data_IF_671168058442
#
_entry.id   IF_671168058442
#
_cell.length_a   1.000
_cell.length_b   1.000
_cell.length_c   1.000
_cell.angle_alpha   90.00
_cell.angle_beta   90.00
_cell.angle_gamma   90.00
#
_symmetry.space_group_name_H-M   'P 1'
#
loop_
_entity.id
_entity.type
_entity.pdbx_description
1 polymer ?
#
# COMPACT_ATOMS: atom_id res chain seq x y z
N UNK A 1 6.02 -54.09 -4.56
CA UNK A 1 5.86 -54.03 -5.79
C UNK A 1 5.41 -52.42 -6.06
N UNK A 2 5.88 -51.38 -6.96
CA UNK A 2 5.91 -50.19 -7.34
C UNK A 2 5.25 -48.70 -6.93
N UNK A 3 5.83 -47.56 -6.43
CA UNK A 3 4.15 -46.70 -7.18
C UNK A 3 4.67 -45.63 -6.58
N UNK A 4 6.16 -44.80 -6.05
CA UNK A 4 6.59 -43.75 -5.89
C UNK A 4 6.46 -42.55 -6.47
N UNK A 5 5.55 -41.73 -6.17
CA UNK A 5 5.20 -40.37 -7.14
C UNK A 5 6.30 -39.36 -6.79
N UNK A 6 7.51 -39.17 -6.96
CA UNK A 6 8.46 -37.98 -7.00
C UNK A 6 7.50 -37.07 -7.76
N UNK A 7 7.02 -36.11 -7.82
CA UNK A 7 7.16 -35.02 -8.30
C UNK A 7 8.53 -34.10 -8.37
N UNK A 8 8.94 -33.96 -9.36
CA UNK A 8 10.09 -33.54 -9.65
C UNK A 8 10.04 -32.13 -10.25
N UNK A 9 9.80 -31.48 -9.91
CA UNK A 9 10.00 -30.21 -9.58
C UNK A 9 10.54 -29.10 -10.99
N UNK A 10 10.61 -29.47 -12.35
CA UNK A 10 11.11 -29.09 -13.35
C UNK A 10 10.54 -27.81 -14.07
N UNK A 11 10.61 -26.53 -14.06
CA UNK A 11 9.62 -25.68 -14.45
C UNK A 11 8.97 -26.44 -15.81
N UNK A 12 8.16 -25.76 -16.78
CA UNK A 12 7.38 -25.74 -17.78
C UNK A 12 8.01 -25.42 -18.47
N UNK A 13 7.80 -25.94 -19.56
CA UNK A 13 9.20 -25.46 -21.26
C UNK A 13 9.23 -24.31 -21.34
N UNK A 14 8.29 -23.37 -21.72
CA UNK A 14 7.75 -22.05 -22.21
C UNK A 14 8.37 -21.68 -21.09
N UNK A 15 8.57 -21.75 -19.95
CA UNK A 15 9.61 -20.87 -18.43
C UNK A 15 10.63 -20.68 -18.75
N UNK A 16 10.93 -22.20 -18.85
CA UNK A 16 12.29 -22.38 -19.89
C UNK A 16 13.19 -21.63 -20.74
N UNK A 17 12.27 -21.53 -21.34
CA UNK A 17 12.43 -20.52 -23.20
C UNK A 17 12.14 -18.83 -22.85
N UNK A 18 11.11 -18.53 -22.06
CA UNK A 18 11.18 -17.05 -21.63
C UNK A 18 12.20 -16.64 -20.72
N UNK A 19 12.96 -17.86 -19.84
CA UNK A 19 13.57 -17.34 -19.26
C UNK A 19 15.00 -17.60 -20.07
N UNK A 20 15.50 -18.13 -21.13
CA UNK A 20 16.58 -18.13 -21.79
C UNK A 20 16.49 -16.74 -22.71
N UNK A 21 15.65 -16.18 -23.23
CA UNK A 21 15.43 -15.17 -23.98
C UNK A 21 16.04 -14.00 -22.83
N UNK A 22 15.13 -13.87 -21.94
CA UNK A 22 15.03 -12.98 -21.42
C UNK A 22 16.57 -12.46 -20.33
N UNK A 23 17.47 -14.12 -20.21
CA UNK A 23 18.70 -13.46 -20.58
C UNK A 23 19.68 -13.17 -21.30
N UNK A 24 19.42 -13.46 -22.32
CA UNK A 24 20.08 -12.50 -23.49
C UNK A 24 19.99 -11.17 -24.11
N UNK A 25 18.47 -11.17 -23.23
CA UNK A 25 17.70 -8.95 -23.53
C UNK A 25 18.88 -8.31 -22.47
N UNK A 26 18.92 -9.25 -21.10
CA UNK A 26 19.73 -8.51 -20.01
C UNK A 26 20.98 -8.31 -20.09
N UNK A 27 21.89 -9.94 -20.81
CA UNK A 27 22.87 -9.68 -20.91
C UNK A 27 23.64 -8.39 -22.66
N UNK A 28 22.39 -8.18 -22.84
CA UNK A 28 22.78 -7.00 -24.26
C UNK A 28 23.07 -8.01 -26.05
N UNK A 29 23.01 -8.95 -25.67
CA UNK A 29 23.16 -10.26 -26.81
C UNK A 29 21.75 -10.00 -27.94
N UNK A 30 20.72 -9.49 -27.32
CA UNK A 30 19.48 -9.30 -28.31
C UNK A 30 19.60 -7.75 -27.85
N UNK A 31 20.29 -6.81 -28.66
CA UNK A 31 19.34 -5.49 -28.62
C UNK A 31 18.34 -4.57 -28.72
N UNK A 32 18.33 -3.26 -27.83
CA UNK A 32 16.79 -2.91 -27.81
C UNK A 32 16.58 -2.28 -29.34
N UNK A 33 15.03 -2.81 -29.99
CA UNK A 33 14.63 -2.79 -30.87
C UNK A 33 15.27 -3.91 -31.97
N UNK A 34 15.90 -4.49 -31.67
CA UNK A 34 16.20 -5.77 -32.58
C UNK A 34 15.32 -6.46 -33.16
N UNK A 35 15.15 -7.02 -34.63
CA UNK A 35 14.12 -8.26 -34.46
C UNK A 35 14.27 -9.49 -33.91
N UNK A 36 13.44 -10.02 -33.51
CA UNK A 36 13.50 -11.41 -33.10
C UNK A 36 13.45 -12.39 -34.20
N UNK A 37 14.46 -13.38 -34.54
CA UNK A 37 13.55 -14.33 -35.53
C UNK A 37 11.97 -15.01 -35.61
N UNK A 38 11.69 -15.09 -36.71
CA UNK A 38 10.35 -15.42 -37.06
C UNK A 38 10.08 -17.15 -36.36
N UNK A 39 9.05 -16.64 -35.50
CA UNK A 39 8.71 -17.48 -34.76
C UNK A 39 8.54 -19.14 -35.26
N UNK A 40 8.93 -19.35 -36.27
CA UNK A 40 8.48 -21.04 -37.02
C UNK A 40 10.14 -21.64 -36.79
N UNK A 41 11.21 -20.33 -37.16
CA UNK A 41 12.44 -20.46 -37.06
C UNK A 41 13.29 -21.24 -34.93
N UNK A 42 12.75 -19.70 -34.47
CA UNK A 42 12.81 -19.65 -33.21
C UNK A 42 12.31 -20.94 -32.00
N UNK A 43 10.90 -21.56 -32.85
CA UNK A 43 10.61 -22.90 -32.29
C UNK A 43 11.46 -23.93 -32.62
N UNK A 44 11.91 -24.10 -33.65
CA UNK A 44 12.93 -25.04 -34.23
C UNK A 44 14.15 -24.76 -33.37
N UNK A 45 15.17 -23.79 -33.20
CA UNK A 45 16.15 -23.69 -32.41
C UNK A 45 16.10 -24.20 -30.99
N UNK A 46 14.30 -23.50 -30.27
CA UNK A 46 14.52 -24.10 -29.18
C UNK A 46 14.02 -25.93 -28.98
N UNK A 47 13.84 -26.40 -30.02
CA UNK A 47 13.44 -27.62 -30.42
C UNK A 47 12.04 -28.01 -29.44
N UNK A 48 11.06 -26.89 -29.73
CA UNK A 48 9.80 -27.14 -29.37
C UNK A 48 8.79 -26.37 -30.51
N UNK A 49 7.48 -26.95 -29.95
CA UNK A 49 5.94 -27.34 -30.61
C UNK A 49 6.27 -25.16 -31.01
N UNK A 50 5.15 -24.85 -31.77
CA UNK A 50 5.06 -23.16 -31.92
C UNK A 50 3.91 -22.91 -31.00
N UNK A 51 3.30 -23.78 -30.36
CA UNK A 51 1.95 -23.30 -29.25
C UNK A 51 3.24 -22.95 -27.86
N UNK A 52 3.93 -24.14 -27.46
CA UNK A 52 4.64 -23.49 -26.52
C UNK A 52 6.02 -22.15 -26.86
N UNK A 53 6.05 -21.89 -27.99
CA UNK A 53 6.63 -20.73 -28.16
C UNK A 53 6.17 -19.74 -28.08
N UNK A 54 4.97 -19.82 -28.43
CA UNK A 54 3.66 -18.59 -28.01
C UNK A 54 3.75 -18.20 -27.19
N UNK A 55 3.07 -19.36 -26.56
CA UNK A 55 3.31 -18.77 -24.93
C UNK A 55 4.50 -17.99 -23.96
N UNK A 56 5.81 -18.64 -24.45
CA UNK A 56 7.00 -17.77 -23.65
C UNK A 56 7.21 -16.92 -24.32
N UNK A 57 6.43 -16.33 -25.45
CA UNK A 57 7.09 -14.97 -26.25
C UNK A 57 5.75 -14.13 -25.53
N UNK A 58 4.19 -14.20 -24.79
CA UNK A 58 3.28 -14.15 -24.90
C UNK A 58 3.87 -13.30 -23.48
N UNK A 59 4.28 -14.51 -22.20
CA UNK A 59 5.05 -14.12 -21.47
C UNK A 59 5.98 -13.21 -21.09
N UNK A 60 7.06 -13.23 -22.04
CA UNK A 60 7.81 -11.77 -22.39
C UNK A 60 7.15 -10.66 -22.66
N UNK A 61 6.17 -10.81 -24.03
CA UNK A 61 5.54 -9.54 -23.95
C UNK A 61 4.45 -8.88 -22.89
N UNK A 62 4.04 -9.85 -21.85
CA UNK A 62 3.38 -9.27 -20.57
C UNK A 62 4.54 -8.49 -19.27
N UNK A 63 5.61 -8.85 -19.75
CA UNK A 63 6.75 -8.48 -19.03
C UNK A 63 7.81 -7.43 -19.62
N UNK A 64 6.45 -7.02 -21.04
CA UNK A 64 7.52 -5.54 -21.68
C UNK A 64 9.14 -5.59 -22.02
N UNK A 65 9.31 -6.99 -22.16
CA UNK A 65 10.21 -7.82 -22.66
C UNK A 65 10.66 -6.80 -24.17
N UNK A 66 9.33 -7.50 -24.66
CA UNK A 66 9.43 -7.67 -26.37
C UNK A 66 8.27 -7.07 -26.99
N UNK A 67 8.04 -6.00 -28.12
CA UNK A 67 6.83 -5.77 -28.63
C UNK A 67 6.75 -6.56 -30.05
N UNK A 68 4.86 -7.17 -30.13
CA UNK A 68 4.90 -7.64 -31.63
C UNK A 68 4.42 -6.10 -32.32
N UNK A 69 4.55 -5.74 -33.69
CA UNK A 69 4.23 -4.97 -34.37
C UNK A 69 3.61 -5.96 -35.82
N UNK A 70 2.26 -5.60 -35.81
CA UNK A 70 1.46 -6.35 -36.90
C UNK A 70 2.49 -6.35 -38.54
N UNK A 71 2.21 -7.50 -38.82
CA UNK A 71 2.50 -7.52 -40.18
C UNK A 71 4.35 -7.70 -40.26
N UNK A 72 4.72 -6.82 -38.98
CA UNK A 72 6.39 -6.58 -38.88
C UNK A 72 7.46 -7.57 -37.94
N UNK A 73 6.81 -7.96 -37.35
CA UNK A 73 7.33 -9.27 -36.45
C UNK A 73 6.94 -9.10 -35.13
N UNK A 74 8.44 -9.63 -34.36
CA UNK A 74 8.71 -9.48 -33.08
C UNK A 74 10.05 -8.72 -32.69
N UNK A 75 9.80 -7.76 -31.55
CA UNK A 75 10.99 -6.84 -31.65
C UNK A 75 11.47 -7.04 -30.09
N UNK A 76 12.71 -7.02 -29.50
CA UNK A 76 12.98 -6.61 -28.47
C UNK A 76 12.50 -5.24 -28.01
N UNK A 77 12.09 -5.15 -26.90
CA UNK A 77 11.49 -3.68 -26.96
C UNK A 77 12.93 -2.71 -26.43
N UNK A 78 12.56 -1.18 -26.90
CA UNK A 78 14.01 -0.61 -26.24
C UNK A 78 13.64 -0.75 -24.49
N UNK A 79 14.70 -0.16 -24.16
CA UNK A 79 14.57 0.06 -22.88
C UNK A 79 13.80 0.81 -22.64
N UNK A 80 12.62 1.29 -22.59
CA UNK A 80 11.32 1.83 -22.00
C UNK A 80 12.22 2.07 -20.32
N UNK A 81 12.94 2.68 -19.83
CA UNK A 81 13.38 3.54 -18.76
C UNK A 81 11.23 3.99 -18.33
N UNK A 82 10.55 3.09 -18.38
CA UNK A 82 8.98 3.45 -17.99
C UNK A 82 9.14 3.86 -16.72
N UNK A 83 9.53 4.89 -16.38
CA UNK A 83 8.69 5.59 -15.05
C UNK A 83 7.30 5.59 -15.23
N UNK A 84 6.89 5.25 -15.35
CA UNK A 84 5.25 5.01 -15.18
C UNK A 84 5.56 6.11 -13.64
N UNK A 85 5.43 7.54 -14.08
CA UNK A 85 5.73 8.94 -12.95
C UNK A 85 4.27 8.84 -12.10
N UNK A 86 3.06 7.49 -12.35
CA UNK A 86 1.96 7.35 -11.25
C UNK A 86 2.68 6.25 -10.42
N UNK A 87 3.62 5.43 -10.52
CA UNK A 87 4.37 4.18 -9.86
C UNK A 87 5.44 4.80 -9.62
N UNK A 88 6.20 6.06 -9.88
CA UNK A 88 7.70 6.70 -9.10
C UNK A 88 7.32 6.53 -7.56
N UNK A 89 7.03 5.35 -6.40
CA UNK A 89 6.82 5.86 -5.60
C UNK A 89 7.60 6.12 -3.97
N UNK A 90 8.66 5.92 -5.01
CA UNK A 90 10.33 6.47 -4.19
C UNK A 90 11.46 6.80 -4.97
N UNK A 91 11.22 8.22 -5.59
CA UNK A 91 12.39 9.10 -6.14
C UNK A 91 13.74 8.77 -5.99
N UNK A 92 13.74 9.03 -4.51
CA UNK A 92 15.33 8.66 -4.05
C UNK A 92 15.57 7.34 -3.58
N UNK A 93 14.73 6.88 -2.58
CA UNK A 93 14.77 5.11 -2.06
C UNK A 93 15.40 4.07 -3.39
N UNK A 94 14.35 4.67 -4.48
CA UNK A 94 14.02 3.44 -5.63
C UNK A 94 15.39 3.25 -6.60
N UNK A 95 16.11 4.61 -6.45
CA UNK A 95 16.83 4.81 -7.49
C UNK A 95 18.58 4.21 -6.81
N UNK A 96 18.55 5.26 -5.43
CA UNK A 96 19.32 4.69 -4.66
C UNK A 96 19.61 2.77 -4.31
N UNK A 97 19.04 2.04 -4.46
CA UNK A 97 18.66 0.91 -4.18
C UNK A 97 18.83 0.09 -5.88
N UNK A 98 19.25 0.79 -7.00
CA UNK A 98 19.62 0.33 -8.29
C UNK A 98 21.11 1.19 -8.39
N UNK A 99 21.39 1.57 -7.85
CA UNK A 99 23.12 2.61 -7.82
C UNK A 99 23.26 4.08 -8.11
N UNK A 100 21.97 4.29 -8.53
CA UNK A 100 22.32 5.42 -9.12
C UNK A 100 22.15 6.71 -8.52
N UNK A 101 23.01 7.56 -8.98
CA UNK A 101 22.86 9.09 -7.98
C UNK A 101 22.14 10.18 -8.10
N UNK A 102 21.11 9.98 -6.96
CA UNK A 102 20.36 11.26 -7.05
C UNK A 102 20.49 12.67 -6.39
N UNK A 103 20.68 13.29 -6.85
CA UNK A 103 21.16 14.68 -6.04
C UNK A 103 19.70 15.65 -6.17
N UNK A 104 19.58 16.41 -4.92
CA UNK A 104 18.29 17.29 -5.01
C UNK A 104 18.88 19.09 -4.38
N UNK A 105 18.56 19.80 -5.42
CA UNK A 105 19.27 21.22 -5.38
C UNK A 105 18.34 22.00 -4.88
N UNK A 106 18.05 23.12 -3.56
CA UNK A 106 17.38 24.05 -3.78
C UNK A 106 17.30 24.70 -3.98
N UNK A 107 16.31 25.26 -5.33
CA UNK A 107 16.33 26.45 -6.10
C UNK A 107 16.28 27.74 -5.35
N UNK A 108 14.94 27.58 -4.37
CA UNK A 108 14.58 29.51 -3.53
C UNK A 108 13.60 28.70 -2.33
N UNK A 109 13.50 29.53 -1.59
CA UNK A 109 12.72 29.71 -0.43
C UNK A 109 11.88 30.80 -0.77
N UNK A 110 10.45 31.35 -1.08
CA UNK A 110 9.64 32.85 -0.41
C UNK A 110 8.67 32.85 -0.08
N UNK A 111 8.05 33.26 0.99
CA UNK A 111 6.64 33.33 1.09
C UNK A 111 6.17 34.16 0.10
N UNK A 112 4.68 33.51 0.21
CA UNK A 112 3.59 34.18 -1.29
C UNK A 112 2.56 34.02 -0.35
N UNK A 113 1.49 34.70 -0.66
CA UNK A 113 -0.24 34.62 -0.87
C UNK A 113 -0.39 33.01 -1.72
N UNK A 114 -0.91 32.29 -0.79
CA UNK A 114 -1.30 30.98 -1.86
C UNK A 114 -2.65 31.36 -2.78
N UNK A 115 -2.60 30.96 -3.89
CA UNK A 115 -3.23 30.95 -4.97
C UNK A 115 -4.88 30.19 -3.95
N UNK A 116 -6.28 30.38 -4.58
CA UNK A 116 -7.65 29.43 -4.57
C UNK A 116 -6.82 27.75 -4.53
N UNK A 117 -6.33 27.32 -5.11
CA UNK A 117 -6.15 25.70 -5.08
C UNK A 117 -5.21 25.25 -3.57
N UNK A 118 -3.90 26.35 -3.59
CA UNK A 118 -3.29 26.12 -2.35
C UNK A 118 -4.07 26.13 -1.33
N UNK A 119 -4.86 27.91 -1.32
CA UNK A 119 -5.50 27.84 0.25
C UNK A 119 -6.45 26.75 0.21
N UNK A 120 -7.20 26.20 -0.47
CA UNK A 120 -8.15 25.45 -0.40
C UNK A 120 -7.44 23.97 -0.02
N UNK A 121 -6.64 23.27 -0.46
CA UNK A 121 -5.79 22.37 0.20
C UNK A 121 -5.31 22.28 1.07
N UNK A 122 -5.23 23.44 2.01
CA UNK A 122 -4.05 24.01 2.86
C UNK A 122 -4.99 24.05 4.16
N UNK A 123 -6.51 24.52 4.00
CA UNK A 123 -7.61 24.74 4.87
C UNK A 123 -6.87 26.03 5.13
N UNK A 124 -6.75 27.19 4.21
CA UNK A 124 -5.98 28.64 5.05
C UNK A 124 -6.71 29.63 4.17
N UNK A 125 -7.27 30.66 5.23
CA UNK A 125 -8.25 31.86 4.47
C UNK A 125 -7.22 32.62 4.04
N UNK A 126 -8.37 33.50 3.22
CA UNK A 126 -8.02 34.21 2.36
C UNK A 126 -6.54 35.51 2.42
N UNK A 127 -6.58 35.66 3.87
CA UNK A 127 -4.98 36.51 4.01
C UNK A 127 -4.20 36.13 4.51
N UNK A 128 -3.96 34.29 4.12
CA UNK A 128 -2.82 33.44 4.88
C UNK A 128 -1.47 33.81 4.17
N UNK A 129 -0.53 33.55 4.44
CA UNK A 129 0.89 32.83 3.77
C UNK A 129 1.28 31.89 3.75
N UNK A 130 1.95 31.32 2.77
CA UNK A 130 2.33 30.26 2.32
C UNK A 130 3.88 30.20 1.86
N UNK A 131 4.77 29.44 2.44
CA UNK A 131 6.30 29.05 2.27
C UNK A 131 6.33 28.27 1.30
N UNK A 132 6.95 28.83 0.20
CA UNK A 132 7.29 28.12 -1.56
C UNK A 132 8.18 27.65 -0.90
N UNK A 133 8.65 26.55 -1.63
CA UNK A 133 10.03 26.29 -1.43
C UNK A 133 9.95 25.32 -2.78
N UNK A 134 11.36 25.79 -4.02
CA UNK A 134 11.53 25.00 -5.43
C UNK A 134 12.78 23.95 -4.94
N UNK A 135 12.55 22.73 -5.20
CA UNK A 135 13.32 22.39 -6.06
C UNK A 135 14.23 21.54 -7.20
N UNK A 136 14.94 21.23 -7.38
CA UNK A 136 15.37 20.36 -8.68
C UNK A 136 15.99 19.19 -8.18
N UNK A 137 15.53 17.97 -8.73
CA UNK A 137 16.05 16.75 -8.69
C UNK A 137 16.82 15.83 -9.71
N UNK A 138 18.03 15.54 -9.85
CA UNK A 138 18.80 15.21 -10.77
C UNK A 138 19.13 13.96 -10.34
N UNK A 139 19.11 13.46 -11.72
CA UNK A 139 19.36 11.93 -11.58
C UNK A 139 21.27 11.71 -12.73
N UNK A 140 22.33 10.65 -11.62
CA UNK A 140 23.66 11.41 -12.60
C UNK A 140 23.94 12.85 -13.27
N UNK A 141 23.49 13.67 -12.62
CA UNK A 141 23.79 14.94 -12.94
C UNK A 141 22.53 15.63 -13.99
N UNK A 142 21.50 15.08 -14.58
CA UNK A 142 20.61 15.42 -15.52
C UNK A 142 19.26 15.63 -14.48
N UNK A 143 18.95 17.03 -15.15
CA UNK A 143 17.35 17.61 -14.09
C UNK A 143 16.37 16.53 -14.48
N UNK A 144 15.53 16.12 -13.87
CA UNK A 144 14.62 14.82 -13.96
C UNK A 144 13.51 15.46 -13.18
N UNK A 145 13.39 16.60 -12.36
CA UNK A 145 12.03 17.22 -11.55
C UNK A 145 12.04 18.59 -11.20
N UNK A 146 11.22 19.26 -11.47
CA UNK A 146 11.49 20.38 -10.51
C UNK A 146 10.14 20.26 -9.42
N UNK A 147 10.47 20.52 -8.34
CA UNK A 147 9.31 20.23 -7.20
C UNK A 147 9.33 21.50 -6.81
N UNK A 148 8.00 22.26 -6.41
CA UNK A 148 7.38 23.36 -5.51
C UNK A 148 6.39 23.02 -4.30
N UNK A 149 6.66 23.06 -3.40
CA UNK A 149 5.75 22.65 -1.93
C UNK A 149 5.41 23.90 -1.38
N UNK A 150 4.48 23.95 -1.11
CA UNK A 150 3.83 25.32 -0.02
C UNK A 150 3.43 24.71 0.60
N UNK A 151 3.50 25.51 2.06
CA UNK A 151 3.60 24.88 3.60
C UNK A 151 2.95 26.07 4.17
N UNK A 152 1.54 26.16 5.43
CA UNK A 152 1.51 26.82 6.22
C UNK A 152 2.47 27.88 6.57
N UNK A 153 2.11 29.37 6.91
CA UNK A 153 3.02 30.43 7.43
C UNK A 153 4.09 29.77 8.64
N UNK A 154 2.79 29.34 9.67
CA UNK A 154 3.46 29.14 10.89
C UNK A 154 4.84 27.42 10.80
N UNK A 155 4.28 26.54 9.45
CA UNK A 155 5.45 25.75 9.63
C UNK A 155 6.43 25.85 8.62
N UNK A 156 6.53 27.11 8.09
CA UNK A 156 7.28 27.94 6.94
C UNK A 156 8.14 28.78 7.58
N UNK A 157 7.77 29.74 8.34
CA UNK A 157 8.69 30.48 9.37
C UNK A 157 9.48 29.25 10.21
N UNK A 158 9.44 28.06 10.86
CA UNK A 158 10.30 27.39 11.46
C UNK A 158 11.62 26.77 10.21
N UNK A 159 11.20 26.58 9.21
CA UNK A 159 11.79 26.45 8.14
C UNK A 159 12.54 27.03 7.18
N UNK A 160 12.15 28.36 7.16
CA UNK A 160 12.82 28.92 6.76
C UNK A 160 14.09 29.55 7.87
N UNK A 161 14.31 29.49 9.00
CA UNK A 161 14.69 29.57 10.09
C UNK A 161 15.95 28.51 9.92
N UNK A 162 15.69 27.42 9.80
CA UNK A 162 16.53 26.01 9.57
C UNK A 162 17.34 26.17 8.02
N UNK A 163 18.86 25.90 8.18
CA UNK A 163 19.62 25.83 6.99
C UNK A 163 18.86 24.75 5.97
N UNK A 164 18.34 24.93 5.57
CA UNK A 164 17.45 23.67 4.48
C UNK A 164 18.51 23.38 3.13
N UNK A 165 19.90 23.83 3.08
CA UNK A 165 20.97 23.50 2.13
C UNK A 165 21.43 22.38 3.06
N UNK A 166 22.10 22.41 4.54
CA UNK A 166 22.98 21.24 5.45
C UNK A 166 21.87 20.57 6.29
N UNK A 167 20.84 20.82 6.62
CA UNK A 167 20.05 20.40 7.58
C UNK A 167 18.46 19.91 7.34
N UNK A 168 18.44 18.36 6.97
CA UNK A 168 16.77 17.94 6.97
C UNK A 168 16.08 18.58 7.95
N UNK A 169 14.65 19.01 7.73
CA UNK A 169 13.33 19.30 8.75
C UNK A 169 13.28 18.42 9.88
N UNK A 170 13.87 16.99 9.88
CA UNK A 170 13.76 16.07 11.10
C UNK A 170 13.96 16.74 12.23
N UNK A 171 14.63 17.49 13.02
CA UNK A 171 14.85 17.80 14.24
C UNK A 171 13.85 19.37 15.00
N UNK A 172 12.93 19.71 14.28
CA UNK A 172 12.03 20.47 15.31
C UNK A 172 11.32 19.58 15.75
N UNK A 173 10.98 19.90 17.38
CA UNK A 173 10.36 18.87 18.17
C UNK A 173 9.44 19.74 18.83
N UNK A 174 8.11 18.91 18.32
CA UNK A 174 6.64 19.03 18.44
C UNK A 174 6.27 18.82 19.99
N UNK A 175 6.06 19.69 20.91
CA UNK A 175 5.38 18.98 22.02
C UNK A 175 4.09 18.94 22.02
N UNK A 176 3.82 16.99 22.82
CA UNK A 176 2.38 17.21 22.57
C UNK A 176 2.27 16.01 22.24
N UNK A 177 2.48 14.51 23.04
CA UNK A 177 2.21 13.03 23.02
C UNK A 177 3.63 12.67 22.28
N UNK A 178 3.69 11.40 22.87
CA UNK A 178 5.23 10.90 22.35
C UNK A 178 6.08 10.12 21.03
N UNK A 179 5.07 10.49 20.33
CA UNK A 179 5.54 9.97 18.99
C UNK A 179 6.91 10.91 18.53
N UNK A 180 7.56 9.92 17.97
CA UNK A 180 8.89 10.36 17.37
C UNK A 180 8.90 10.42 16.10
N UNK A 181 8.63 11.16 15.48
CA UNK A 181 8.63 11.21 13.86
C UNK A 181 10.22 11.21 13.44
N UNK A 182 10.77 9.99 12.51
CA UNK A 182 12.06 9.79 12.06
C UNK A 182 12.14 10.31 10.45
N UNK A 183 12.31 10.99 9.86
CA UNK A 183 12.84 10.83 8.26
C UNK A 183 14.16 10.28 8.34
N UNK A 184 14.26 9.62 7.77
CA UNK A 184 15.21 8.67 7.54
C UNK A 184 15.79 9.28 6.25
N UNK A 185 16.91 9.59 6.03
CA UNK A 185 17.74 9.65 4.26
C UNK A 185 19.07 9.32 4.30
N UNK A 186 18.86 7.75 3.46
CA UNK A 186 20.37 7.41 3.48
C UNK A 186 21.07 7.94 2.88
N UNK A 187 22.37 8.07 3.80
CA UNK A 187 23.62 8.92 3.54
C UNK A 187 25.00 8.22 3.43
N UNK A 188 25.60 7.78 2.36
CA UNK A 188 27.06 7.46 2.28
C UNK A 188 27.97 8.46 1.83
N UNK A 189 29.15 9.08 2.79
CA UNK A 189 29.33 9.87 2.19
C UNK A 189 31.05 9.10 0.83
N UNK A 190 30.98 10.19 0.37
CA UNK A 190 32.48 10.59 -0.41
C UNK A 190 33.88 11.10 0.64
N UNK A 191 34.41 10.53 0.90
CA UNK A 191 35.84 11.00 0.94
C UNK A 191 37.15 10.26 0.11
N UNK A 192 37.59 11.40 -0.83
CA UNK A 192 38.68 11.19 -1.44
C UNK A 192 39.74 11.34 -0.39
N UNK A 193 40.75 10.52 -0.58
CA UNK A 193 42.09 10.96 0.51
C UNK A 193 43.23 9.91 0.45
N UNK A 194 44.30 9.78 0.04
CA UNK A 194 45.01 8.69 -0.81
C UNK A 194 45.65 8.17 -0.36
N UNK A 195 45.86 6.78 0.57
CA UNK A 195 46.51 5.85 1.27
C UNK A 195 46.45 4.84 0.60
N UNK A 196 47.77 4.35 0.20
CA UNK A 196 48.16 2.77 -0.34
C UNK A 196 48.31 2.22 0.79
N UNK A 197 47.65 1.26 0.38
CA UNK A 197 48.28 -0.14 1.47
C UNK A 197 47.39 -1.83 0.75
N UNK A 198 47.92 -2.64 0.57
CA UNK A 198 47.44 -4.05 -0.15
C UNK A 198 46.06 -4.48 1.01
N UNK A 199 45.07 -5.14 0.39
CA UNK A 199 44.45 -5.76 0.95
C UNK A 199 43.89 -6.79 -0.13
N UNK A 200 43.97 -8.34 0.21
CA UNK A 200 43.52 -9.46 -0.04
C UNK A 200 41.92 -9.73 -0.25
N UNK A 201 41.34 -9.86 -0.84
CA UNK A 201 40.03 -10.16 -1.28
C UNK A 201 39.21 -10.75 0.02
N UNK A 202 38.59 -9.93 1.09
CA UNK A 202 37.92 -10.46 1.90
C UNK A 202 36.46 -11.09 1.84
N UNK A 203 36.29 -11.98 2.07
CA UNK A 203 34.90 -12.98 1.92
C UNK A 203 33.99 -12.15 2.39
N UNK A 204 32.49 -12.87 1.43
CA UNK A 204 31.22 -12.09 2.01
C UNK A 204 31.20 -12.37 3.86
N UNK A 205 30.49 -11.87 4.07
CA UNK A 205 29.99 -11.16 5.97
C UNK A 205 29.05 -12.41 5.83
N UNK A 206 29.61 -13.22 6.85
CA UNK A 206 28.30 -14.81 6.89
C UNK A 206 27.27 -13.56 7.82
N UNK A 207 25.87 -14.42 7.15
CA UNK A 207 24.52 -14.22 7.70
C UNK A 207 24.44 -14.32 9.59
N UNK A 208 25.24 -13.68 9.76
CA UNK A 208 24.89 -14.20 11.79
C UNK A 208 23.76 -14.17 11.94
N UNK A 209 22.76 -15.12 12.60
CA UNK A 209 21.59 -15.64 13.17
C UNK A 209 21.58 -14.58 14.67
N UNK A 210 20.79 -13.64 14.46
CA UNK A 210 20.94 -12.60 15.19
C UNK A 210 21.09 -13.80 17.36
N UNK A 211 21.08 -13.12 18.21
CA UNK A 211 21.37 -13.76 19.83
C UNK A 211 19.84 -13.85 19.77
N UNK A 212 19.42 -15.17 19.89
CA UNK A 212 17.88 -15.18 20.27
C UNK A 212 17.48 -14.42 21.30
N UNK A 213 16.53 -14.26 20.63
CA UNK A 213 15.45 -13.41 21.43
C UNK A 213 14.81 -13.56 22.91
N UNK A 214 15.61 -12.99 23.56
CA UNK A 214 14.67 -13.35 24.88
C UNK A 214 13.57 -13.43 24.98
N UNK A 215 12.75 -14.07 24.93
CA UNK A 215 11.04 -14.35 24.72
C UNK A 215 10.09 -13.41 25.62
N UNK A 216 9.80 -12.26 24.80
CA UNK A 216 8.90 -10.99 25.16
C UNK A 216 7.38 -11.74 24.88
N UNK A 217 6.74 -12.06 26.31
CA UNK A 217 5.52 -12.56 26.66
C UNK A 217 4.40 -12.59 25.00
N UNK A 218 3.43 -13.61 24.97
CA UNK A 218 2.73 -13.84 23.49
C UNK A 218 2.18 -12.71 23.02
N UNK A 219 2.44 -11.55 21.98
CA UNK A 219 2.02 -10.78 21.49
C UNK A 219 0.13 -11.30 20.95
N UNK A 220 -0.52 -10.19 21.42
CA UNK A 220 -1.85 -10.89 20.72
C UNK A 220 -2.20 -9.38 20.52
N UNK A 221 -2.36 -9.66 18.72
CA UNK A 221 -2.65 -8.53 18.02
C UNK A 221 -4.36 -8.95 17.34
N UNK A 222 -5.48 -8.17 17.32
CA UNK A 222 -6.83 -7.55 17.21
C UNK A 222 -6.58 -7.44 15.70
N UNK A 223 -7.72 -7.61 14.79
CA UNK A 223 -7.74 -7.38 14.02
C UNK A 223 -9.12 -6.58 13.49
N UNK A 224 -9.55 -5.31 13.29
CA UNK A 224 -10.97 -4.81 13.32
C UNK A 224 -11.01 -5.02 11.48
N UNK A 225 -11.98 -5.97 11.66
CA UNK A 225 -12.52 -5.93 9.68
C UNK A 225 -14.05 -5.27 9.68
N UNK A 226 -14.41 -5.19 8.52
CA UNK A 226 -15.86 -4.85 8.22
C UNK A 226 -16.03 -5.44 6.96
N UNK A 227 -17.27 -6.17 6.82
CA UNK A 227 -18.04 -6.49 5.64
C UNK A 227 -18.71 -5.91 4.78
N UNK A 228 -18.33 -6.09 4.02
CA UNK A 228 -19.02 -5.16 2.60
C UNK A 228 -19.07 -5.84 1.53
N UNK A 229 -20.39 -4.66 0.56
CA UNK A 229 -20.14 -5.52 -1.07
C UNK A 229 -19.08 -5.63 -1.47
N UNK A 230 -19.04 -6.60 -2.48
CA UNK A 230 -18.13 -7.04 -3.56
C UNK A 230 -17.62 -5.79 -4.34
N UNK A 231 -16.34 -5.45 -4.55
CA UNK A 231 -16.36 -4.26 -5.70
C UNK A 231 -16.69 -4.66 -7.15
N UNK A 232 -17.23 -5.73 -7.23
CA UNK A 232 -17.22 -5.91 -8.56
C UNK A 232 -19.04 -5.77 -8.66
N UNK A 233 -20.00 -5.91 -7.49
CA UNK A 233 -21.05 -5.51 -7.13
C UNK A 233 -21.52 -3.95 -7.96
N UNK A 234 -22.51 -3.91 -9.15
CA UNK A 234 -24.12 -2.75 -9.13
C UNK A 234 -24.32 -2.63 -8.06
N UNK A 235 -23.86 -1.46 -7.20
CA UNK A 235 -24.80 -1.37 -6.15
C UNK A 235 -26.07 -0.45 -7.10
N UNK A 236 -27.56 -1.12 -6.46
CA UNK A 236 -28.46 -0.11 -7.09
C UNK A 236 -29.17 0.11 -5.51
N UNK A 237 -29.83 1.30 -5.61
CA UNK A 237 -30.55 2.01 -4.55
C UNK A 237 -31.79 1.23 -4.44
N UNK A 238 -31.89 1.32 -3.17
CA UNK A 238 -33.69 0.83 -2.76
C UNK A 238 -34.68 1.69 -2.87
N UNK A 239 -35.59 1.17 -2.67
CA UNK A 239 -37.01 1.94 -2.62
C UNK A 239 -37.27 2.84 -1.25
N UNK A 240 -36.10 2.59 -0.36
CA UNK A 240 -36.16 3.75 0.67
C UNK A 240 -34.64 4.06 0.12
N UNK A 241 -35.24 5.90 0.34
CA UNK A 241 -33.86 6.64 -0.60
C UNK A 241 -32.54 6.73 0.54
N UNK A 242 -32.03 5.87 1.70
CA UNK A 242 -31.39 6.22 2.43
C UNK A 242 -30.50 4.76 2.80
N UNK A 243 -31.23 3.94 1.33
CA UNK A 243 -30.31 2.43 1.96
C UNK A 243 -30.35 2.21 -0.22
N UNK A 244 -29.08 1.17 0.14
CA UNK A 244 -29.46 0.46 -1.06
C UNK A 244 -29.45 -1.03 -1.18
N UNK A 245 -29.90 -1.42 -2.37
CA UNK A 245 -30.90 -2.73 -2.39
C UNK A 245 -29.97 -3.81 -2.49
N UNK A 246 -29.64 -4.43 -1.28
CA UNK A 246 -29.10 -5.81 -0.50
C UNK A 246 -29.19 -6.84 -1.58
N UNK A 247 -30.19 -7.50 -2.55
CA UNK A 247 -30.46 -7.99 -3.06
C UNK A 247 -29.80 -8.92 -4.20
N UNK A 248 -29.13 -10.07 -3.88
CA UNK A 248 -28.14 -10.63 -5.05
C UNK A 248 -26.85 -10.14 -4.39
N UNK A 249 -26.31 -9.26 -3.59
CA UNK A 249 -24.83 -8.63 -3.30
C UNK A 249 -24.08 -9.67 -2.56
N UNK A 250 -23.02 -10.44 -2.96
CA UNK A 250 -22.05 -10.97 -2.51
C UNK A 250 -21.28 -9.98 -1.34
N UNK A 251 -20.96 -10.57 -0.55
CA UNK A 251 -20.45 -9.62 0.71
C UNK A 251 -18.90 -10.29 0.91
N UNK A 252 -18.08 -9.17 1.07
CA UNK A 252 -16.39 -9.26 1.50
C UNK A 252 -15.49 -8.94 2.31
N UNK A 253 -14.76 -9.27 3.28
CA UNK A 253 -13.85 -8.37 4.32
C UNK A 253 -13.66 -7.67 3.09
N UNK A 254 -13.45 -6.34 4.06
CA UNK A 254 -12.76 -4.82 2.85
C UNK A 254 -11.77 -5.07 2.76
N UNK A 255 -11.63 -4.59 1.19
CA UNK A 255 -10.34 -5.35 1.20
C UNK A 255 -9.08 -4.11 1.75
N UNK A 256 -9.05 -2.83 1.99
CA UNK A 256 -8.01 -2.77 2.91
C UNK A 256 -7.87 -3.46 4.28
N UNK A 257 -8.75 -4.29 4.50
CA UNK A 257 -8.57 -4.77 5.96
C UNK A 257 -8.28 -6.10 5.86
N UNK A 258 -8.06 -6.71 4.43
CA UNK A 258 -7.32 -8.37 4.22
C UNK A 258 -5.61 -7.85 4.31
N UNK A 259 -5.32 -6.49 3.91
CA UNK A 259 -4.14 -6.27 4.02
C UNK A 259 -3.62 -5.95 5.88
N UNK A 260 -4.40 -5.74 6.69
CA UNK A 260 -4.91 -5.98 7.92
C UNK A 260 -4.53 -7.23 8.44
N UNK A 261 -5.32 -7.93 8.10
CA UNK A 261 -5.31 -9.50 8.48
C UNK A 261 -3.50 -10.07 8.03
N UNK A 262 -3.73 -9.81 6.92
CA UNK A 262 -2.18 -10.51 6.11
C UNK A 262 -1.07 -10.12 7.19
N UNK A 263 -1.14 -9.00 7.76
CA UNK A 263 0.26 -8.29 8.30
C UNK A 263 -0.09 -9.04 9.52
N UNK A 264 -0.34 -9.16 10.41
CA UNK A 264 -1.04 -9.60 11.72
C UNK A 264 -0.66 -10.81 11.58
N UNK A 265 -0.41 -11.79 10.49
CA UNK A 265 -0.65 -13.04 10.20
C UNK A 265 0.98 -12.94 10.11
N UNK A 266 1.51 -12.48 9.23
CA UNK A 266 3.42 -12.43 9.30
C UNK A 266 3.60 -11.60 10.60
N UNK A 267 3.31 -10.62 10.95
CA UNK A 267 3.69 -10.74 12.30
C UNK A 267 4.05 -11.68 13.47
N UNK A 268 2.55 -12.24 13.43
CA UNK A 268 2.63 -13.61 14.47
C UNK A 268 4.10 -14.73 13.75
N UNK A 269 3.93 -14.84 12.43
CA UNK A 269 4.52 -15.69 11.65
C UNK A 269 6.51 -15.49 11.98
N UNK A 270 6.65 -14.17 12.02
CA UNK A 270 8.05 -13.58 12.37
C UNK A 270 8.01 -14.03 13.85
N UNK A 271 7.46 -13.96 14.74
CA UNK A 271 7.61 -13.68 16.19
C UNK A 271 7.54 -15.23 16.74
N UNK A 272 6.73 -16.02 15.74
CA UNK A 272 6.91 -17.62 15.99
C UNK A 272 5.97 -17.96 17.05
N UNK A 273 5.60 -16.80 17.75
CA UNK A 273 4.43 -17.17 18.85
C UNK A 273 3.53 -15.50 18.55
N UNK A 274 2.60 -16.08 19.20
CA UNK A 274 1.10 -14.91 19.37
C UNK A 274 -0.13 -15.35 19.33
N UNK A 275 -0.87 -14.53 19.71
CA UNK A 275 -2.49 -14.67 19.01
C UNK A 275 -3.21 -13.93 18.33
N UNK A 276 -3.36 -13.90 17.15
CA UNK A 276 -4.41 -12.88 15.87
C UNK A 276 -5.90 -13.35 16.25
N UNK A 277 -6.49 -12.62 16.74
CA UNK A 277 -8.01 -12.23 16.68
C UNK A 277 -8.64 -10.90 16.05
N UNK A 278 -9.49 -11.88 14.81
CA UNK A 278 -10.16 -11.03 14.16
C UNK A 278 -11.61 -10.88 15.11
N UNK A 279 -12.37 -9.20 14.87
CA UNK A 279 -13.18 -8.93 15.09
C UNK A 279 -13.80 -7.96 13.84
N UNK A 280 -15.13 -8.14 14.53
CA UNK A 280 -16.30 -6.91 13.47
C UNK A 280 -17.33 -6.87 14.15
N UNK A 281 -18.09 -5.94 13.53
CA UNK A 281 -19.63 -5.23 14.05
C UNK A 281 -20.01 -5.42 12.85
N UNK A 282 -21.55 -5.67 13.26
CA UNK A 282 -22.77 -5.79 12.39
C UNK A 282 -23.24 -6.98 12.55
N UNK A 283 -24.39 -7.28 11.67
CA UNK A 283 -25.63 -8.45 11.53
C UNK A 283 -25.03 -9.89 11.58
N UNK A 284 -25.56 -10.63 11.41
CA UNK A 284 -25.77 -12.38 11.57
C UNK A 284 -24.30 -12.73 10.32
N UNK A 285 -24.66 -11.90 8.99
CA UNK A 285 -24.05 -12.18 7.93
C UNK A 285 -22.48 -12.11 7.72
N UNK A 286 -21.93 -11.01 9.13
CA UNK A 286 -21.12 -11.12 9.26
C UNK A 286 -19.75 -11.99 9.70
N UNK A 287 -20.42 -13.18 10.35
CA UNK A 287 -19.90 -14.04 10.46
C UNK A 287 -19.34 -14.69 9.43
N UNK A 288 -19.41 -14.61 8.43
CA UNK A 288 -18.67 -15.12 6.79
C UNK A 288 -17.56 -14.16 6.99
N UNK A 289 -17.60 -13.25 7.04
CA UNK A 289 -16.36 -12.75 6.29
C UNK A 289 -14.89 -12.94 7.77
N UNK A 290 -15.56 -12.80 9.26
CA UNK A 290 -15.19 -13.30 10.08
C UNK A 290 -14.36 -14.90 10.00
N UNK A 291 -15.22 -15.94 9.44
CA UNK A 291 -14.98 -17.37 9.01
C UNK A 291 -13.84 -17.23 7.86
N UNK A 292 -13.47 -16.41 7.02
CA UNK A 292 -12.36 -16.29 5.89
C UNK A 292 -11.41 -15.92 6.86
N UNK A 293 -11.22 -15.42 7.78
CA UNK A 293 -10.21 -14.69 8.36
C UNK A 293 -9.50 -15.43 9.23
N UNK A 294 -10.78 -16.15 9.72
CA UNK A 294 -9.62 -17.56 10.45
C UNK A 294 -9.36 -18.79 9.67
N UNK A 295 -10.38 -18.64 8.43
CA UNK A 295 -9.85 -19.82 7.30
C UNK A 295 -7.87 -18.79 6.63
N UNK A 296 -7.91 -17.62 6.51
CA UNK A 296 -6.47 -17.45 6.24
C UNK A 296 -5.47 -17.54 7.30
N UNK A 297 -6.00 -17.32 8.62
CA UNK A 297 -5.19 -17.91 9.71
C UNK A 297 -5.46 -17.30 11.56
N UNK A 298 -6.64 -15.93 11.17
CA UNK A 298 -6.86 -16.05 12.47
C UNK A 298 -7.25 -17.22 13.68
N UNK A 299 -6.64 -16.83 15.03
CA UNK A 299 -6.86 -18.16 16.06
C UNK A 299 -8.21 -18.06 15.99
N UNK A 300 -8.85 -17.12 16.87
CA UNK A 300 -10.31 -16.82 16.85
C UNK A 300 -11.04 -15.48 16.64
N UNK A 301 -12.41 -15.71 16.56
CA UNK A 301 -13.02 -13.89 16.30
C UNK A 301 -13.47 -13.81 17.27
N UNK A 302 -14.52 -12.46 17.36
CA UNK A 302 -14.80 -11.52 17.47
C UNK A 302 -16.42 -11.09 17.08
N UNK A 303 -17.82 -11.46 17.21
CA UNK A 303 -18.38 -10.73 16.94
C UNK A 303 -19.33 -9.81 17.34
N UNK A 304 -19.04 -8.64 17.20
CA UNK A 304 -20.06 -7.55 17.88
C UNK A 304 -21.57 -7.37 17.32
N UNK A 305 -22.67 -8.44 17.74
CA UNK A 305 -23.48 -8.17 17.27
C UNK A 305 -24.98 -8.28 17.91
N UNK A 306 -25.34 -6.93 17.79
CA UNK A 306 -26.34 -6.51 19.09
C UNK A 306 -27.46 -5.63 17.46
N UNK A 307 -28.75 -5.93 17.90
CA UNK A 307 -29.77 -4.97 16.77
C UNK A 307 -29.58 -3.26 17.32
N UNK A 308 -29.05 -2.85 18.68
CA UNK A 308 -28.58 -1.71 18.56
C UNK A 308 -27.63 -1.04 18.20
N UNK A 309 -26.85 -1.91 17.31
CA UNK A 309 -25.71 -1.15 16.57
C UNK A 309 -25.80 -1.55 15.11
N UNK A 310 -27.11 -1.83 14.68
CA UNK A 310 -27.21 -1.90 13.05
C UNK A 310 -27.78 -0.51 12.83
N UNK A 311 -28.05 0.66 13.15
CA UNK A 311 -27.29 1.77 12.67
C UNK A 311 -26.42 2.42 13.36
N UNK A 312 -25.46 1.75 13.88
CA UNK A 312 -23.95 2.61 14.39
C UNK A 312 -23.48 3.40 13.50
N UNK A 313 -23.04 4.75 13.73
CA UNK A 313 -22.23 5.49 12.79
C UNK A 313 -20.60 5.34 13.33
N UNK A 314 -19.64 5.36 12.88
CA UNK A 314 -18.64 5.05 13.21
C UNK A 314 -17.81 5.55 14.39
N UNK A 315 -18.57 6.42 15.41
CA UNK A 315 -17.82 6.37 16.58
C UNK A 315 -19.11 5.64 17.59
N UNK A 316 -20.53 5.73 17.51
CA UNK A 316 -21.23 4.35 18.06
C UNK A 316 -20.02 2.76 17.86
N UNK A 317 -19.46 2.72 16.66
CA UNK A 317 -18.88 1.31 16.40
C UNK A 317 -17.41 1.80 16.76
N UNK A 318 -16.80 2.69 17.24
CA UNK A 318 -15.38 3.03 17.06
C UNK A 318 -15.78 2.46 18.59
N UNK A 319 -16.79 3.09 19.89
CA UNK A 319 -16.88 2.69 21.06
C UNK A 319 -17.38 1.55 21.65
N UNK A 320 -18.09 0.84 20.60
CA UNK A 320 -18.29 -0.55 20.56
C UNK A 320 -17.12 -1.13 20.95
N UNK A 321 -16.02 -1.13 19.39
CA UNK A 321 -14.88 -1.74 19.60
C UNK A 321 -13.80 -1.65 20.55
N UNK A 322 -13.65 -0.23 21.36
CA UNK A 322 -13.07 -0.11 22.26
C UNK A 322 -13.46 -0.52 23.56
N UNK A 323 -14.44 -0.53 23.64
CA UNK A 323 -14.99 -1.91 24.85
C UNK A 323 -14.25 -2.92 24.79
N UNK A 324 -14.61 -3.38 23.69
CA UNK A 324 -14.05 -4.90 23.45
C UNK A 324 -12.61 -4.76 23.54
N UNK A 325 -11.72 -4.05 23.31
CA UNK A 325 -10.28 -3.77 23.13
C UNK A 325 -9.86 -3.70 24.68
N UNK A 326 -10.58 -3.40 25.38
CA UNK A 326 -10.73 -2.89 26.86
C UNK A 326 -10.99 -4.41 27.84
N UNK A 327 -11.59 -4.91 27.25
CA UNK A 327 -11.50 -6.55 27.76
C UNK A 327 -10.26 -7.25 27.25
N UNK A 328 -10.00 -7.20 26.19
CA UNK A 328 -9.24 -7.74 25.22
C UNK A 328 -7.46 -7.80 25.43
N UNK A 329 -7.36 -6.61 25.95
CA UNK A 329 -5.89 -6.42 25.96
C UNK A 329 -4.82 -6.16 25.11
N UNK A 330 -4.89 -6.31 23.94
CA UNK A 330 -3.79 -6.49 23.07
C UNK A 330 -3.07 -5.42 22.85
N UNK A 331 -1.53 -5.65 22.41
CA UNK A 331 -0.62 -5.36 22.00
C UNK A 331 -0.42 -4.07 20.61
N UNK A 332 -1.37 -4.66 19.79
CA UNK A 332 -1.51 -4.27 18.75
C UNK A 332 -2.74 -4.20 18.03
N UNK A 333 -3.38 -3.28 17.33
CA UNK A 333 -4.75 -3.63 16.57
C UNK A 333 -4.31 -3.06 15.08
N UNK A 334 -4.92 -4.19 14.33
CA UNK A 334 -4.97 -3.39 13.40
C UNK A 334 -6.02 -3.57 12.08
N UNK A 335 -6.32 -2.37 11.25
CA UNK A 335 -7.69 -2.67 10.54
C UNK A 335 -7.17 -1.92 8.87
N UNK A 336 -7.84 -1.86 8.09
CA UNK A 336 -7.93 -1.22 6.75
C UNK A 336 -7.98 0.43 7.16
N UNK A 337 -7.04 0.92 6.00
CA UNK A 337 -8.18 2.67 6.29
C UNK A 337 -8.56 3.40 6.01
N UNK A 338 -9.66 2.56 5.44
CA UNK A 338 -11.17 2.76 5.08
C UNK A 338 -11.97 1.35 4.63
N UNK A 339 -13.21 1.42 4.59
CA UNK A 339 -13.77 0.67 4.21
C UNK A 339 -14.53 1.36 2.85
N UNK A 340 -14.67 0.47 1.88
CA UNK A 340 -14.69 0.81 0.50
C UNK A 340 -16.31 1.17 0.39
N UNK A 341 -17.22 1.05 0.96
CA UNK A 341 -18.58 0.83 1.19
C UNK A 341 -19.18 2.14 1.61
N UNK A 342 -18.36 2.80 2.59
CA UNK A 342 -18.98 4.64 2.87
C UNK A 342 -17.97 5.06 2.97
N UNK A 343 -16.44 4.87 2.59
CA UNK A 343 -15.25 5.58 2.04
C UNK A 343 -14.48 6.51 4.01
N UNK A 344 -15.34 6.16 4.59
CA UNK A 344 -15.16 7.52 5.95
C UNK A 344 -13.47 7.23 6.44
N UNK A 345 -13.18 6.47 6.73
CA UNK A 345 -11.93 6.23 7.39
C UNK A 345 -11.63 6.51 8.52
N UNK A 346 -12.53 7.02 9.58
CA UNK A 346 -12.82 7.46 11.02
C UNK A 346 -12.28 6.59 11.99
N UNK A 347 -12.91 5.71 11.86
CA UNK A 347 -13.17 4.64 13.10
C UNK A 347 -11.80 4.31 13.89
N UNK A 348 -10.79 3.68 12.93
CA UNK A 348 -9.42 3.71 13.82
C UNK A 348 -8.54 5.18 14.54
N UNK A 349 -8.93 6.31 14.40
CA UNK A 349 -8.55 7.54 14.99
C UNK A 349 -9.43 8.24 16.03
N UNK A 350 -10.78 7.35 16.06
CA UNK A 350 -11.87 7.71 17.11
C UNK A 350 -11.38 6.73 17.83
N UNK A 351 -10.86 5.48 17.51
CA UNK A 351 -10.68 4.10 18.37
C UNK A 351 -9.72 4.97 19.89
N UNK A 352 -8.56 5.35 18.33
CA UNK A 352 -7.25 5.76 19.33
C UNK A 352 -7.53 6.69 20.49
N UNK A 353 -8.21 7.69 19.95
CA UNK A 353 -8.71 8.57 20.57
C UNK A 353 -9.16 7.91 22.30
N UNK A 354 -10.54 7.22 21.79
CA UNK A 354 -10.93 6.67 23.02
C UNK A 354 -10.29 5.84 23.75
N UNK A 355 -9.19 5.34 23.42
CA UNK A 355 -8.05 3.92 24.13
C UNK A 355 -7.40 5.48 24.72
N UNK A 356 -6.97 6.48 24.14
CA UNK A 356 -5.75 7.21 24.40
C UNK A 356 -4.47 6.71 23.93
N UNK A 357 -4.39 5.44 22.92
CA UNK A 357 -3.30 4.81 22.34
C UNK A 357 -2.93 5.56 21.25
N UNK A 358 -1.41 5.53 20.94
CA UNK A 358 -0.65 6.12 19.43
C UNK A 358 -1.63 5.36 18.66
N UNK A 359 -1.64 6.40 17.50
CA UNK A 359 -2.54 5.44 15.92
C UNK A 359 -1.22 5.98 14.70
N UNK A 360 -0.97 5.42 13.89
CA UNK A 360 -0.54 5.88 12.79
C UNK A 360 -1.23 5.34 11.52
N UNK A 361 -1.50 6.08 10.50
CA UNK A 361 -2.81 5.81 9.59
C UNK A 361 -1.93 5.16 8.18
N UNK A 362 -2.47 4.78 7.48
CA UNK A 362 -1.82 4.48 6.13
C UNK A 362 -0.61 3.60 5.68
N UNK A 363 -0.40 2.43 6.88
CA UNK A 363 1.05 2.30 7.09
C UNK A 363 0.77 0.83 5.83
N UNK A 364 2.68 1.26 5.21
CA UNK A 364 3.42 0.57 4.35
C UNK A 364 4.13 -0.41 4.54
N UNK A 365 4.78 0.08 5.48
CA UNK A 365 5.73 -0.79 6.27
C UNK A 365 5.27 -0.86 8.05
N UNK A 366 5.67 -2.02 8.33
CA UNK A 366 5.96 -2.15 10.12
C UNK A 366 6.86 -2.55 10.38
N UNK A 367 7.65 -2.86 11.56
CA UNK A 367 8.44 -3.62 12.43
C UNK A 367 8.65 -3.48 13.67
N UNK A 368 8.15 -4.66 14.47
CA UNK A 368 8.06 -4.35 16.15
C UNK A 368 9.64 -5.04 16.38
N UNK A 369 9.88 -3.94 17.47
CA UNK A 369 11.22 -4.36 18.06
C UNK A 369 11.30 -5.47 18.39
N UNK A 370 12.44 -5.83 18.83
CA UNK A 370 13.04 -7.94 19.67
C UNK A 370 12.01 -7.50 20.81
N UNK A 371 11.97 -6.27 21.75
CA UNK A 371 11.19 -6.77 23.47
C UNK A 371 10.04 -6.31 23.22
N UNK A 372 9.63 -5.73 22.01
CA UNK A 372 7.78 -6.06 21.77
C UNK A 372 6.91 -4.62 22.44
N UNK A 373 7.95 -3.63 22.25
CA UNK A 373 7.30 -2.30 23.29
C UNK A 373 7.14 -1.42 22.19
N UNK A 374 8.01 -1.38 21.07
CA UNK A 374 7.66 -0.08 20.07
C UNK A 374 7.32 -0.75 18.42
N UNK A 375 7.00 -0.29 18.18
CA UNK A 375 6.22 -0.88 16.60
C UNK A 375 6.87 0.58 16.07
N UNK A 376 7.49 0.54 15.09
CA UNK A 376 8.46 1.08 13.73
C UNK A 376 7.65 1.33 12.74
N UNK A 377 6.70 2.26 12.08
CA UNK A 377 5.73 2.26 11.07
C UNK A 377 6.39 3.23 10.17
N UNK A 378 5.53 3.02 8.76
CA UNK A 378 6.05 4.23 7.73
C UNK A 378 4.82 4.20 6.85
N UNK A 379 4.34 5.39 6.13
CA UNK A 379 3.66 5.54 5.33
C UNK A 379 4.10 6.42 4.40
N UNK A 380 3.68 6.31 2.83
CA UNK A 380 4.40 7.10 1.74
C UNK A 380 3.46 8.52 1.93
N UNK A 381 4.26 9.71 1.56
CA UNK A 381 3.55 10.38 1.39
C UNK A 381 3.74 11.56 0.03
N UNK A 382 3.34 12.59 -0.16
CA UNK A 382 3.60 13.23 -1.23
C UNK A 382 5.34 13.55 -1.44
N UNK A 383 6.18 13.04 -2.23
CA UNK A 383 7.54 13.26 -2.31
C UNK A 383 8.51 12.31 -1.17
N UNK A 384 8.16 11.66 -0.44
CA UNK A 384 8.64 10.52 0.41
C UNK A 384 7.82 9.51 1.02
N UNK A 385 8.87 9.50 2.49
CA UNK A 385 8.33 8.28 3.28
C UNK A 385 8.46 9.19 5.03
N UNK A 386 7.27 8.97 5.41
CA UNK A 386 7.41 9.31 6.92
C UNK A 386 7.48 8.07 7.54
N UNK A 387 8.31 7.90 8.79
CA UNK A 387 8.63 7.06 9.61
C UNK A 387 8.20 7.12 10.85
N UNK A 388 7.62 6.43 11.37
CA UNK A 388 7.03 6.67 13.11
C UNK A 388 7.73 4.99 14.10
N UNK A 389 8.17 5.97 15.30
CA UNK A 389 7.97 5.22 16.20
C UNK A 389 6.76 5.16 17.45
N UNK A 390 6.43 4.25 17.33
CA UNK A 390 5.12 4.23 18.32
C UNK A 390 4.77 3.32 19.80
N UNK A 391 5.16 3.63 20.85
CA UNK A 391 4.89 2.75 21.92
C UNK A 391 3.59 1.83 21.53
N UNK A 392 4.04 0.16 22.09
CA UNK A 392 2.79 -0.51 22.01
C UNK A 392 2.07 -0.66 23.61
N UNK A 393 0.87 -0.43 23.89
CA UNK A 393 0.11 -0.83 22.61
C UNK A 393 -0.42 0.53 21.58
N UNK A 394 -0.55 0.27 20.60
CA UNK A 394 -1.05 0.87 19.09
C UNK A 394 -1.52 0.87 18.29
N UNK A 395 -2.17 1.23 17.71
CA UNK A 395 -3.27 0.91 16.32
C UNK A 395 -2.57 1.60 14.81
N UNK A 396 -2.08 0.52 13.86
CA UNK A 396 -2.04 1.05 12.46
C UNK A 396 -3.51 0.55 11.37
N UNK A 397 -3.33 1.28 10.53
CA UNK A 397 -4.35 1.04 9.45
C UNK A 397 -3.18 0.74 8.12
N UNK A 398 -3.77 -0.70 7.92
CA UNK A 398 -3.07 -1.08 6.20
C UNK A 398 -3.69 -0.53 5.08
N UNK A 399 -2.62 0.10 4.60
CA UNK A 399 -2.93 0.61 2.76
C UNK A 399 -2.21 -0.49 1.90
N UNK A 400 -2.98 -0.61 0.92
CA UNK A 400 -2.61 -1.24 -0.50
C UNK A 400 -1.02 -0.83 -0.47
N UNK A 401 -0.16 -2.30 -0.74
CA UNK A 401 1.21 -2.19 -0.73
C UNK A 401 2.00 -2.20 0.45
N UNK A 402 0.99 -2.34 1.45
CA UNK A 402 1.43 -2.96 2.69
C UNK A 402 2.16 -4.35 2.33
N UNK A 403 1.68 -5.65 1.93
CA UNK A 403 1.46 -6.77 1.76
C UNK A 403 0.88 -7.40 0.62
N UNK A 404 0.73 -8.55 0.25
CA UNK A 404 0.24 -9.19 -0.07
C UNK A 404 -0.80 -10.52 0.25
N UNK A 405 -2.05 -10.44 0.84
CA UNK A 405 -3.11 -11.00 0.54
C UNK A 405 -3.00 -12.20 0.60
N UNK A 406 -2.97 -13.60 1.57
CA UNK A 406 -3.04 -14.81 1.35
C UNK A 406 -4.47 -15.15 1.02
N UNK A 407 -4.39 -15.80 -0.15
CA UNK A 407 -5.89 -16.87 -0.27
C UNK A 407 -5.89 -17.87 0.96
N UNK A 408 -7.45 -18.20 1.53
CA UNK A 408 -7.60 -19.31 1.97
C UNK A 408 -7.28 -20.62 1.83
N UNK A 409 -6.58 -21.86 2.76
CA UNK A 409 -6.12 -23.14 1.86
C UNK A 409 -7.50 -24.08 2.52
N UNK A 410 -7.80 -24.89 0.88
CA UNK A 410 -8.64 -26.14 1.75
C UNK A 410 -8.81 -26.54 3.17
N UNK A 411 -7.56 -26.58 3.42
CA UNK A 411 -7.54 -27.31 4.81
C UNK A 411 -7.87 -25.99 5.98
N UNK A 412 -7.67 -24.86 6.04
CA UNK A 412 -8.11 -23.14 6.44
C UNK A 412 -9.26 -23.55 6.65
N UNK A 413 -10.20 -23.57 5.43
CA UNK A 413 -11.94 -23.11 5.36
C UNK A 413 -12.60 -24.33 6.16
N UNK A 414 -12.05 -26.13 5.98
CA UNK A 414 -12.52 -26.48 6.86
C UNK A 414 -12.33 -26.51 8.34
N UNK A 415 -10.66 -25.75 8.83
CA UNK A 415 -10.42 -25.97 10.04
C UNK A 415 -11.20 -24.59 10.75
N UNK A 416 -11.44 -24.11 10.05
CA UNK A 416 -12.01 -22.26 10.30
C UNK A 416 -13.73 -22.54 11.08
N UNK A 417 -14.47 -23.78 10.11
CA UNK A 417 -15.75 -24.08 11.15
C UNK A 417 -15.11 -24.67 12.52
N UNK A 418 -14.73 -24.88 12.57
CA UNK A 418 -14.82 -25.25 14.46
C UNK A 418 -13.81 -24.34 15.33
N UNK A 419 -12.88 -23.09 14.66
CA UNK A 419 -12.34 -22.27 15.46
C UNK A 419 -13.69 -21.37 16.01
N UNK A 420 -13.47 -21.00 17.37
CA UNK A 420 -14.71 -19.87 18.11
C UNK A 420 -14.28 -18.70 17.71
N UNK A 421 -16.11 -18.49 17.24
CA UNK A 421 -16.72 -17.11 16.98
C UNK A 421 -17.31 -16.56 18.45
N UNK A 422 -16.50 -15.70 19.30
CA UNK A 422 -17.64 -15.88 20.38
C UNK A 422 -18.59 -14.23 19.94
N UNK A 423 -19.70 -14.42 20.08
CA UNK A 423 -20.99 -13.63 19.59
C UNK A 423 -20.53 -12.36 21.17
N UNK A 424 -20.69 -11.29 21.07
CA UNK A 424 -20.73 -10.14 21.86
C UNK A 424 -22.18 -9.52 22.08
N UNK A 425 -22.98 -9.30 22.97
CA UNK A 425 -24.27 -8.27 22.90
C UNK A 425 -23.64 -6.85 23.32
N UNK A 426 -24.56 -6.00 23.04
CA UNK A 426 -23.81 -4.42 23.84
C UNK A 426 -24.15 -4.42 25.68
N UNK A 427 -25.02 -5.41 26.21
CA UNK A 427 -25.08 -5.40 27.54
C UNK A 427 -24.02 -6.26 27.97
N UNK A 428 -23.16 -7.05 27.23
CA UNK A 428 -21.95 -7.47 27.60
C UNK A 428 -20.46 -6.83 27.87
N UNK A 429 -20.85 -5.63 27.34
CA UNK A 429 -19.71 -4.50 27.30
C UNK A 429 -20.06 -3.54 28.30
N UNK A 430 -21.56 -3.05 28.89
CA UNK A 430 -22.02 -2.36 29.72
C UNK A 430 -22.04 -1.17 28.74
N UNK A 431 -22.74 -1.14 27.79
CA UNK A 431 -22.52 -0.24 26.80
C UNK A 431 -24.40 0.39 26.30
N UNK A 432 -24.52 1.56 26.82
CA UNK A 432 -25.14 2.11 26.97
C UNK A 432 -25.63 2.43 25.28
N UNK A 433 -26.91 2.06 24.69
CA UNK A 433 -27.36 2.86 23.57
C UNK A 433 -27.65 4.07 23.27
N UNK A 434 -26.42 5.28 22.65
CA UNK A 434 -26.78 6.32 22.52
C UNK A 434 -27.18 6.50 20.94
N UNK A 435 -27.96 7.37 20.41
CA UNK A 435 -28.24 8.15 19.38
C UNK A 435 -26.95 8.19 18.17
N UNK A 436 -26.80 7.85 16.73
CA UNK A 436 -26.21 8.01 16.19
C UNK A 436 -25.80 9.61 15.66
N UNK A 437 -24.75 10.07 16.03
CA UNK A 437 -24.46 11.30 15.60
C UNK A 437 -24.68 11.80 14.10
N UNK A 438 -24.34 10.80 12.75
CA UNK A 438 -24.59 11.16 11.90
C UNK A 438 -26.04 10.07 11.07
N UNK A 439 -26.72 10.37 10.69
CA UNK A 439 -27.73 10.05 9.77
C UNK A 439 -27.62 9.91 7.88
N UNK A 440 -28.12 9.06 7.55
CA UNK A 440 -28.02 9.18 6.19
C UNK A 440 -29.62 9.81 6.11
N UNK A 441 -29.06 11.08 4.84
CA UNK A 441 -30.60 10.99 4.73
C UNK A 441 -31.49 11.14 3.35
N UNK A 442 -30.16 10.86 1.75
CA UNK A 442 -30.08 9.95 1.06
C UNK A 442 -29.14 10.02 0.63
N UNK A 443 -29.44 8.53 0.05
CA UNK A 443 -28.62 8.42 -1.76
C UNK A 443 -29.08 8.11 -2.85
N UNK A 444 -27.70 9.25 -3.75
CA UNK A 444 -28.23 9.21 -5.05
C UNK A 444 -27.04 8.38 -6.21
N UNK A 445 -27.61 7.43 -6.68
CA UNK A 445 -26.69 7.55 -8.19
C UNK A 445 -25.88 8.12 -8.94
N UNK A 446 -24.97 8.11 -9.01
CA UNK A 446 -23.83 8.99 -9.94
C UNK A 446 -24.68 9.59 -11.34
N UNK A 447 -24.16 10.08 -11.82
CA UNK A 447 -24.91 10.36 -13.37
C UNK A 447 -24.15 9.98 -13.91
N UNK A 448 -24.89 8.75 -15.23
CA UNK A 448 -23.90 7.64 -15.74
C UNK A 448 -22.75 8.64 -16.98
N UNK A 449 -22.00 8.15 -16.86
CA UNK A 449 -20.05 8.62 -17.18
C UNK A 449 -20.38 9.29 -18.81
N UNK A 450 -20.58 10.26 -19.19
CA UNK A 450 -20.97 11.12 -20.45
C UNK A 450 -19.62 9.89 -21.40
N UNK A 451 -20.19 9.79 -22.66
CA UNK A 451 -19.51 8.81 -23.79
C UNK A 451 -17.93 9.64 -24.15
N UNK A 452 -17.38 8.51 -23.86
CA UNK A 452 -15.71 8.77 -24.83
C UNK A 452 -15.68 9.77 -25.58
N UNK A 453 -14.77 10.64 -26.08
CA UNK A 453 -14.98 11.65 -27.18
C UNK A 453 -13.30 10.83 -27.85
N UNK A 454 -13.92 10.43 -29.18
CA UNK A 454 -12.82 10.07 -29.98
C UNK A 454 -12.38 11.13 -30.68
N UNK A 455 -11.02 11.14 -31.01
CA UNK A 455 -10.15 12.21 -31.67
C UNK A 455 -9.48 11.58 -33.15
N UNK A 456 -10.45 12.50 -33.89
CA UNK A 456 -10.19 11.88 -35.01
C UNK A 456 -9.01 12.62 -35.67
N UNK A 457 -7.83 11.90 -36.44
CA UNK A 457 -6.71 11.72 -37.52
C UNK A 457 -5.61 11.37 -37.31
N UNK A 458 -4.22 11.71 -37.89
CA UNK A 458 -3.29 11.02 -38.10
C UNK A 458 -2.70 11.22 -36.47
N UNK A 459 -1.82 10.16 -36.66
CA UNK A 459 -0.96 10.06 -35.01
C UNK A 459 -1.03 11.58 -34.82
N UNK A 460 0.18 12.44 -35.35
CA UNK A 460 0.71 13.63 -34.99
C UNK A 460 -0.75 14.77 -34.79
N UNK A 461 -1.54 14.33 -35.76
CA UNK A 461 -2.82 15.56 -35.02
C UNK A 461 -3.46 15.21 -34.06
N UNK A 462 -3.63 14.03 -33.91
CA UNK A 462 -4.54 13.40 -32.52
C UNK A 462 -4.09 13.72 -31.60
N UNK A 463 -2.58 13.47 -31.55
CA UNK A 463 -1.41 13.87 -30.16
C UNK A 463 -1.75 15.12 -29.97
N UNK A 464 -1.61 15.88 -30.80
CA UNK A 464 -2.13 17.87 -30.69
C UNK A 464 -3.49 18.16 -29.92
N UNK A 465 -4.23 17.33 -30.35
CA UNK A 465 -5.58 17.63 -29.76
C UNK A 465 -5.63 16.78 -28.42
N UNK A 466 -5.25 15.91 -28.41
CA UNK A 466 -5.14 14.94 -27.17
C UNK A 466 -4.76 16.16 -25.92
N UNK A 467 -3.41 16.94 -26.34
CA UNK A 467 -2.59 17.49 -25.02
C UNK A 467 -3.45 18.90 -25.13
N UNK A 468 -4.16 19.66 -26.25
CA UNK A 468 -4.91 20.53 -26.27
C UNK A 468 -6.59 19.99 -25.22
N UNK A 469 -7.15 19.53 -25.66
CA UNK A 469 -8.17 18.39 -24.95
C UNK A 469 -7.87 17.91 -23.34
N UNK A 470 -6.67 17.68 -22.99
CA UNK A 470 -6.21 17.83 -21.76
C UNK A 470 -6.03 18.68 -20.72
N UNK A 471 -5.43 20.06 -21.68
CA UNK A 471 -5.08 20.92 -20.70
C UNK A 471 -6.08 22.17 -20.83
N UNK A 472 -6.72 22.34 -21.80
CA UNK A 472 -8.02 23.30 -21.95
C UNK A 472 -9.18 22.65 -21.49
N UNK A 473 -10.14 21.82 -22.02
CA UNK A 473 -11.04 20.83 -21.85
C UNK A 473 -11.41 20.30 -20.84
N UNK A 474 -10.54 19.37 -20.45
CA UNK A 474 -10.31 18.42 -19.09
C UNK A 474 -9.46 19.20 -17.74
N UNK A 475 -8.59 19.95 -18.02
CA UNK A 475 -7.82 20.49 -16.80
C UNK A 475 -7.05 19.27 -16.14
N UNK A 476 -6.89 18.59 -17.02
CA UNK A 476 -5.82 16.74 -16.08
C UNK A 476 -4.56 17.38 -15.67
N UNK A 477 -3.89 17.89 -17.14
CA UNK A 477 -2.33 17.91 -17.58
C UNK A 477 -1.34 19.77 -17.20
#
# INVERSE_FOLDING_TARGET
MNGNGRVNGRLPRYHQIAGALRTRIREGALRPGARLDNQRRLAKSFGVTLMTLRQALELLEREHLIARRHGLGTFVAAPSIDYDILQLRRFAGDLSAKGEHVATRLLGTRFASPDHHVADALGLGSRARVLVVERLRSVDGHPMSLQRSFLPAHIGDDVARADLALTPRARVPGRGAGVRVRARVLRRGRRAGRLRSRLHPRRPLPHHPGPPVRRSGLMKILVAIKQVPDTATQVKMSTDPRAIDTTGITWIVSPYDEYAVEEALRIKEKRGQGEVVAMSLGPERVKEALRSCLAMGCDRAIHLNDPAWNAADTLATAKALAAVLKQEAPQLVLCGRQAIDDDMGAVAAQLAELLGWPCASWIMEETIDGDGKTVRAARQVEGGLEVFDLPLPAILTAQKGLNEPRYPTLKGIMGAKKKEIRDVKAADLGWAPEPPQLSVVTLEALPPRPPGRIIPGDVPTAVKELVRSLREDAKAI
#
